data_IF_139778993588
#
_entry.id   IF_139778993588
#
_cell.length_a   1.000
_cell.length_b   1.000
_cell.length_c   1.000
_cell.angle_alpha   90.00
_cell.angle_beta   90.00
_cell.angle_gamma   90.00
#
_symmetry.space_group_name_H-M   'P 1'
#
loop_
_entity.id
_entity.type
_entity.pdbx_description
1 polymer ?
#
# COMPACT_ATOMS: atom_id res chain seq x y z
N UNK A 1 -21.26 -2.94 -13.61
CA UNK A 1 -20.03 -2.64 -13.49
C UNK A 1 -19.17 -1.83 -14.49
N UNK A 2 -18.36 -0.64 -13.86
CA UNK A 2 -18.09 0.20 -14.73
C UNK A 2 -16.47 -0.36 -14.88
N UNK A 3 -16.02 -0.64 -16.35
CA UNK A 3 -15.16 -0.86 -16.65
C UNK A 3 -13.85 -0.29 -16.51
N UNK A 4 -12.32 -0.59 -16.03
CA UNK A 4 -11.38 0.68 -16.20
C UNK A 4 -10.62 0.38 -17.27
N UNK A 5 -9.94 1.39 -17.80
CA UNK A 5 -9.02 1.67 -18.32
C UNK A 5 -7.32 0.77 -17.80
N UNK A 6 -6.80 0.17 -18.51
CA UNK A 6 -5.53 -0.16 -17.84
C UNK A 6 -5.09 0.74 -18.50
N UNK A 7 -3.51 1.19 -17.52
CA UNK A 7 -3.06 2.11 -17.57
C UNK A 7 -1.42 1.50 -18.11
N UNK A 8 -1.45 0.38 -18.51
CA UNK A 8 -0.42 -0.21 -19.21
C UNK A 8 -0.56 -0.11 -20.78
N UNK A 9 -1.96 -0.80 -21.26
CA UNK A 9 -2.07 -1.16 -22.67
C UNK A 9 -3.24 0.13 -22.88
N UNK A 10 -4.02 0.53 -22.08
CA UNK A 10 -4.88 1.24 -22.54
C UNK A 10 -6.58 0.79 -22.62
N UNK A 11 -6.88 -0.43 -22.55
CA UNK A 11 -7.88 -1.52 -23.03
C UNK A 11 -8.74 -1.82 -21.79
N UNK A 12 -10.08 -1.27 -22.11
CA UNK A 12 -11.10 -1.62 -21.14
C UNK A 12 -11.10 -3.24 -20.30
N UNK A 13 -10.28 -3.16 -19.11
CA UNK A 13 -9.83 -4.29 -18.15
C UNK A 13 -11.76 -4.26 -16.77
N UNK A 14 -11.86 -5.47 -16.67
CA UNK A 14 -13.01 -5.27 -15.81
C UNK A 14 -12.64 -5.10 -14.05
N UNK A 15 -13.28 -4.17 -13.59
CA UNK A 15 -12.59 -3.86 -12.59
C UNK A 15 -12.32 -4.53 -11.53
N UNK A 16 -12.77 -5.78 -10.96
CA UNK A 16 -12.35 -6.78 -10.38
C UNK A 16 -10.80 -7.57 -10.67
N UNK A 17 -10.42 -6.96 -12.08
CA UNK A 17 -9.47 -7.87 -12.04
C UNK A 17 -8.06 -7.67 -11.36
N UNK A 18 -7.31 -8.72 -10.97
CA UNK A 18 -6.03 -8.09 -10.37
C UNK A 18 -4.71 -8.23 -10.81
N UNK A 19 -5.28 -8.73 -12.10
CA UNK A 19 -4.75 -8.63 -13.39
C UNK A 19 -5.15 -8.52 -14.74
N UNK A 20 -4.47 -7.36 -15.62
CA UNK A 20 -5.38 -7.41 -16.81
C UNK A 20 -4.92 -8.32 -17.76
N UNK A 21 -6.31 -8.87 -18.06
CA UNK A 21 -5.92 -10.41 -19.42
C UNK A 21 -5.68 -10.09 -20.94
N UNK A 22 -5.47 -9.04 -21.09
CA UNK A 22 -4.52 -8.41 -22.51
C UNK A 22 -3.58 -8.20 -22.15
N UNK A 23 -2.66 -7.73 -21.49
CA UNK A 23 -1.89 -7.71 -21.39
C UNK A 23 -0.71 -7.99 -20.10
N UNK A 24 -1.35 -8.69 -19.20
CA UNK A 24 -0.69 -8.86 -18.14
C UNK A 24 -0.28 -8.48 -16.74
N UNK A 25 -0.77 -7.05 -16.96
CA UNK A 25 -0.34 -6.07 -15.73
C UNK A 25 -1.21 -6.10 -14.86
N UNK A 26 -0.59 -6.28 -13.27
CA UNK A 26 -0.94 -6.46 -11.99
C UNK A 26 -1.58 -5.03 -11.65
N UNK A 27 -2.46 -5.25 -11.03
CA UNK A 27 -3.51 -4.27 -10.57
C UNK A 27 -2.55 -3.82 -9.14
N UNK A 28 -2.43 -2.84 -8.45
CA UNK A 28 -2.08 -2.45 -7.39
C UNK A 28 -3.26 -2.99 -5.84
N UNK A 29 -3.36 -4.50 -5.69
CA UNK A 29 -4.64 -4.22 -4.60
C UNK A 29 -4.09 -3.61 -3.50
N UNK A 30 -4.53 -2.97 -2.98
CA UNK A 30 -4.71 -2.83 -1.10
C UNK A 30 -4.18 -4.35 -0.51
N UNK A 31 -3.15 -4.37 -0.15
CA UNK A 31 -3.20 -5.78 0.35
C UNK A 31 -3.18 -5.71 1.76
N UNK A 32 -4.47 -6.41 2.22
CA UNK A 32 -4.75 -6.27 4.15
C UNK A 32 -3.73 -6.02 4.29
N UNK A 33 -2.53 -6.98 4.63
CA UNK A 33 -1.38 -6.84 5.08
C UNK A 33 -0.81 -5.66 5.43
N UNK A 34 -0.57 -4.30 4.01
CA UNK A 34 -0.04 -3.08 4.47
C UNK A 34 -0.64 -2.14 6.09
N UNK A 35 -1.75 -2.16 6.24
CA UNK A 35 -2.49 -1.52 7.47
C UNK A 35 -1.52 -2.02 8.79
N UNK A 36 -1.37 -3.00 9.25
CA UNK A 36 -1.11 -3.60 10.42
C UNK A 36 0.72 -3.15 10.18
N UNK A 37 1.23 -3.46 8.73
CA UNK A 37 2.96 -3.21 8.82
C UNK A 37 3.34 -1.49 9.23
N UNK A 38 1.96 -0.86 8.95
CA UNK A 38 1.92 0.68 9.03
C UNK A 38 2.20 1.27 10.67
N UNK A 39 1.34 0.61 11.21
CA UNK A 39 1.54 0.69 12.70
C UNK A 39 2.50 -0.06 13.46
N UNK A 40 2.58 -1.14 13.12
CA UNK A 40 4.51 -1.48 13.92
C UNK A 40 5.46 -0.44 13.75
N UNK A 41 5.51 -0.02 12.32
CA UNK A 41 6.49 1.11 11.61
C UNK A 41 6.50 2.72 12.75
N UNK A 42 5.23 2.90 13.02
CA UNK A 42 4.65 4.13 13.74
C UNK A 42 5.62 3.49 15.58
N UNK A 43 4.99 2.28 15.68
CA UNK A 43 5.37 2.51 17.16
C UNK A 43 6.50 2.31 17.22
N UNK A 44 7.41 1.66 16.50
CA UNK A 44 8.89 1.14 16.53
C UNK A 44 9.64 2.35 16.39
N UNK A 45 8.98 3.47 15.55
CA UNK A 45 9.77 5.13 15.40
C UNK A 45 9.27 5.36 17.22
N UNK A 46 8.30 5.56 17.65
CA UNK A 46 7.66 6.54 19.21
C UNK A 46 8.59 5.67 20.25
N UNK A 47 8.91 3.77 19.98
CA UNK A 47 9.48 3.17 20.79
C UNK A 47 11.27 3.83 21.04
N UNK A 48 11.71 4.43 19.88
CA UNK A 48 13.01 4.44 19.60
C UNK A 48 13.11 6.42 20.56
N UNK A 49 12.09 6.76 19.71
CA UNK A 49 12.16 8.33 19.72
C UNK A 49 11.81 8.84 20.93
N UNK A 50 10.95 8.34 21.64
CA UNK A 50 10.49 9.04 23.13
C UNK A 50 11.75 8.63 24.47
N UNK A 51 12.42 7.73 24.31
CA UNK A 51 13.43 7.38 25.61
C UNK A 51 14.71 8.46 24.82
N UNK A 52 15.00 8.13 23.56
CA UNK A 52 16.16 9.36 23.03
C UNK A 52 15.99 10.94 23.24
N UNK A 53 14.46 11.31 23.15
CA UNK A 53 14.11 13.10 23.54
C UNK A 53 13.72 13.05 24.99
N UNK A 54 13.44 12.08 25.67
CA UNK A 54 13.70 12.02 27.37
C UNK A 54 15.35 12.17 27.87
N UNK A 55 15.81 11.63 27.34
CA UNK A 55 17.48 11.79 27.75
C UNK A 55 17.64 13.16 26.84
N UNK A 56 17.51 13.68 26.14
CA UNK A 56 17.56 15.14 25.02
C UNK A 56 17.47 16.29 26.23
N UNK A 57 16.24 16.03 26.33
CA UNK A 57 15.89 16.95 27.46
C UNK A 57 15.37 16.90 28.78
N UNK A 58 15.78 15.87 29.46
CA UNK A 58 16.09 15.33 30.84
C UNK A 58 17.95 15.89 31.21
#
# INVERSE_FOLDING_TARGET
>A
MTPRECPSCALDAPADAEVCPFCGYEFPTPRAGTRSVTWLMILLMVLFAIPLLAWLFG
#
